data_IF_667613917040
#
_entry.id   IF_667613917040
#
_cell.length_a   1.000
_cell.length_b   1.000
_cell.length_c   1.000
_cell.angle_alpha   90.00
_cell.angle_beta   90.00
_cell.angle_gamma   90.00
#
_symmetry.space_group_name_H-M   'P 1'
#
loop_
_entity.id
_entity.type
_entity.pdbx_description
1 polymer ?
#
# COMPACT_ATOMS: atom_id res chain seq x y z
N UNK A 1 -3.57 -0.27 -27.07
CA UNK A 1 -4.30 -0.73 -26.16
C UNK A 1 -3.80 -0.82 -24.62
N UNK A 2 -2.25 -1.30 -24.69
CA UNK A 2 -1.37 -1.53 -23.34
C UNK A 2 -1.09 0.30 -22.93
N UNK A 3 -0.86 0.84 -23.95
CA UNK A 3 -0.65 2.75 -23.79
C UNK A 3 -1.81 3.13 -23.37
N UNK A 4 -3.21 3.03 -23.45
CA UNK A 4 -4.03 3.51 -23.24
C UNK A 4 -4.71 2.99 -22.01
N UNK A 5 -4.38 1.74 -21.24
CA UNK A 5 -4.68 1.59 -20.42
C UNK A 5 -3.82 2.12 -19.03
N UNK A 6 -2.80 2.08 -19.22
CA UNK A 6 -1.82 2.80 -18.66
C UNK A 6 -1.60 4.30 -18.49
N UNK A 7 -2.33 5.06 -19.57
CA UNK A 7 -2.48 6.61 -19.14
C UNK A 7 -4.07 6.44 -17.84
N UNK A 8 -4.64 5.97 -18.77
CA UNK A 8 -5.61 5.61 -17.56
C UNK A 8 -5.23 4.95 -16.22
N UNK A 9 -4.12 4.75 -15.96
CA UNK A 9 -3.71 3.91 -14.64
C UNK A 9 -2.87 5.30 -14.37
N UNK A 10 -2.28 6.07 -14.94
CA UNK A 10 -1.91 7.50 -14.09
C UNK A 10 -3.28 8.53 -13.56
N UNK A 11 -4.42 8.43 -14.03
CA UNK A 11 -5.29 9.25 -13.92
C UNK A 11 -5.68 8.41 -12.55
N UNK A 12 -6.34 7.24 -12.75
CA UNK A 12 -6.57 6.71 -11.76
C UNK A 12 -6.07 6.77 -10.48
N UNK A 13 -4.48 6.51 -10.92
CA UNK A 13 -3.58 6.90 -9.44
C UNK A 13 -3.72 7.92 -9.01
N UNK A 14 -3.65 8.90 -9.47
CA UNK A 14 -4.18 10.64 -9.52
C UNK A 14 -5.42 10.86 -8.26
N UNK A 15 -6.77 10.14 -9.16
CA UNK A 15 -8.04 10.33 -8.59
C UNK A 15 -8.00 9.48 -7.44
N UNK A 16 -7.64 8.18 -6.96
CA UNK A 16 -7.32 7.61 -5.89
C UNK A 16 -6.91 8.69 -4.52
N UNK A 17 -5.71 8.94 -5.43
CA UNK A 17 -5.01 9.91 -4.36
C UNK A 17 -6.29 11.32 -3.34
N UNK A 18 -5.98 11.66 -4.68
CA UNK A 18 -7.20 12.68 -4.11
C UNK A 18 -8.40 12.15 -3.50
N UNK A 19 -9.64 11.31 -3.99
CA UNK A 19 -10.48 10.89 -3.51
C UNK A 19 -10.23 10.48 -1.66
N UNK A 20 -9.18 9.86 -1.53
CA UNK A 20 -8.42 9.01 -0.07
C UNK A 20 -8.31 10.30 0.66
N UNK A 21 -7.69 11.24 0.08
CA UNK A 21 -7.67 12.58 0.90
C UNK A 21 -8.97 13.19 1.20
N UNK A 22 -9.92 13.48 0.20
CA UNK A 22 -11.13 14.29 0.34
C UNK A 22 -11.89 13.10 1.55
N UNK A 23 -11.73 11.98 1.37
CA UNK A 23 -12.44 11.24 2.62
C UNK A 23 -11.79 11.26 3.47
N UNK A 24 -10.07 11.40 3.86
CA UNK A 24 -9.61 11.80 5.04
C UNK A 24 -10.38 13.16 5.53
N UNK A 25 -10.37 14.10 4.84
CA UNK A 25 -11.20 15.31 5.23
C UNK A 25 -12.40 15.19 5.70
N UNK A 26 -13.31 14.43 5.32
CA UNK A 26 -14.52 13.61 5.44
C UNK A 26 -14.84 13.04 6.92
N UNK A 27 -13.79 12.76 7.63
CA UNK A 27 -13.61 12.02 9.26
C UNK A 27 -14.14 10.42 8.17
N UNK A 28 -13.48 9.98 7.42
CA UNK A 28 -14.07 8.34 6.72
C UNK A 28 -12.68 7.78 6.31
N UNK A 29 -11.82 7.34 7.82
CA UNK A 29 -10.50 6.98 8.04
C UNK A 29 -10.26 5.75 6.67
N UNK A 30 -11.13 4.67 7.55
CA UNK A 30 -11.19 3.19 6.61
C UNK A 30 -11.35 3.56 5.32
N UNK A 31 -12.14 4.55 4.77
CA UNK A 31 -12.35 4.36 3.35
C UNK A 31 -11.01 5.34 2.27
N UNK A 32 -10.76 6.18 3.62
CA UNK A 32 -9.63 6.43 2.48
C UNK A 32 -8.61 6.05 2.50
N UNK A 33 -7.95 4.67 3.52
CA UNK A 33 -7.05 3.87 3.40
C UNK A 33 -7.48 2.87 1.98
N UNK A 34 -9.00 2.38 1.61
CA UNK A 34 -9.25 2.02 0.63
C UNK A 34 -8.98 2.52 -0.24
N UNK A 35 -9.06 3.90 -0.70
CA UNK A 35 -8.92 4.51 -1.66
C UNK A 35 -7.36 4.73 -2.20
N UNK A 36 -6.50 4.71 -1.09
CA UNK A 36 -4.87 4.89 -0.92
C UNK A 36 -4.63 3.27 -1.26
N UNK A 37 -5.12 1.81 -0.96
CA UNK A 37 -4.99 0.86 -1.42
C UNK A 37 -5.02 0.53 -3.13
N UNK A 38 -6.23 1.14 -3.22
CA UNK A 38 -6.69 1.38 -4.57
C UNK A 38 -5.45 1.53 -5.90
N UNK A 39 -4.83 2.94 -5.29
CA UNK A 39 -3.74 3.33 -5.94
C UNK A 39 -2.77 2.88 -6.24
N UNK A 40 -2.65 2.14 -5.36
CA UNK A 40 -0.92 1.21 -5.15
C UNK A 40 -1.31 0.31 -6.12
N UNK A 41 -2.83 -0.62 -6.82
CA UNK A 41 -2.68 -1.25 -7.69
C UNK A 41 -3.40 -1.03 -9.04
N UNK A 42 -2.81 0.45 -9.23
CA UNK A 42 -3.16 1.21 -10.93
C UNK A 42 -1.87 0.42 -11.48
N UNK A 43 -1.77 0.28 -12.54
CA UNK A 43 -1.29 0.02 -14.27
C UNK A 43 -0.19 1.19 -14.05
N UNK A 44 0.92 1.34 -13.44
CA UNK A 44 1.70 2.05 -13.59
C UNK A 44 3.29 1.93 -14.72
N UNK A 45 2.82 3.06 -15.31
CA UNK A 45 4.66 2.93 -15.73
C UNK A 45 5.96 3.25 -15.19
N UNK A 46 6.89 2.75 -15.25
CA UNK A 46 7.98 3.32 -14.07
C UNK A 46 8.67 5.09 -14.78
N UNK A 47 8.23 5.28 -15.45
CA UNK A 47 8.39 6.78 -16.18
C UNK A 47 7.50 7.57 -16.51
N UNK A 48 6.30 7.35 -15.53
CA UNK A 48 5.33 8.51 -15.37
C UNK A 48 5.33 9.23 -14.26
N UNK A 49 5.35 10.09 -14.72
CA UNK A 49 5.55 11.84 -14.17
C UNK A 49 5.03 11.84 -13.80
N UNK A 50 3.55 11.82 -12.87
CA UNK A 50 3.00 11.70 -11.38
C UNK A 50 3.95 10.81 -10.19
N UNK A 51 4.37 10.03 -10.73
CA UNK A 51 5.30 9.15 -9.51
C UNK A 51 6.61 10.18 -9.03
N UNK A 52 6.75 11.18 -9.68
CA UNK A 52 7.93 12.37 -9.47
C UNK A 52 7.40 13.20 -8.35
N UNK A 53 5.98 13.41 -8.42
CA UNK A 53 5.06 13.97 -7.17
C UNK A 53 4.67 13.68 -6.17
N UNK A 54 4.64 12.21 -6.86
CA UNK A 54 3.48 11.68 -5.47
C UNK A 54 3.94 10.01 -5.87
N UNK A 55 5.04 9.85 -5.19
CA UNK A 55 5.30 8.49 -4.60
C UNK A 55 4.81 7.15 -4.35
N UNK A 56 4.98 5.68 -4.72
CA UNK A 56 3.87 4.70 -4.04
C UNK A 56 3.32 4.90 -2.44
N UNK A 57 2.31 4.84 -2.74
CA UNK A 57 1.62 5.58 -1.45
C UNK A 57 1.78 4.74 0.14
N UNK A 58 3.23 4.54 0.13
CA UNK A 58 3.22 3.17 1.37
C UNK A 58 3.41 4.37 2.45
N UNK A 59 4.18 5.95 2.00
CA UNK A 59 4.40 6.21 3.14
C UNK A 59 2.62 7.00 3.48
N UNK A 60 2.01 7.38 2.47
CA UNK A 60 0.39 7.74 3.20
C UNK A 60 -0.31 6.27 3.99
N UNK A 61 -0.06 5.48 3.53
CA UNK A 61 -0.48 4.11 4.14
C UNK A 61 -0.03 4.24 5.77
N UNK A 62 1.23 4.03 5.75
CA UNK A 62 1.71 4.96 7.17
C UNK A 62 1.05 5.69 7.97
N UNK A 63 0.88 6.83 7.36
CA UNK A 63 0.72 8.37 7.75
C UNK A 63 -0.67 8.12 8.24
N UNK A 64 -1.32 7.29 7.61
CA UNK A 64 -3.02 6.94 7.58
C UNK A 64 -3.22 6.19 8.86
N UNK A 65 -2.73 5.42 9.23
CA UNK A 65 -2.63 4.28 10.01
C UNK A 65 -2.21 4.77 11.63
N UNK A 66 -1.23 5.27 11.22
CA UNK A 66 -0.77 6.01 12.55
C UNK A 66 -1.56 7.35 13.28
N UNK A 67 -2.33 8.02 12.61
CA UNK A 67 -3.33 8.90 12.90
C UNK A 67 -4.25 8.14 14.64
N UNK A 68 -4.22 8.74 15.34
CA UNK A 68 -4.69 8.22 16.72
C UNK A 68 -6.47 8.51 16.50
N UNK A 69 -6.90 8.16 15.80
CA UNK A 69 -8.74 8.43 15.11
C UNK A 69 -9.47 6.63 15.54
N UNK A 70 -10.00 6.67 16.42
CA UNK A 70 -11.10 5.93 16.66
C UNK A 70 -12.08 5.47 15.33
N UNK A 71 -11.89 6.25 14.40
CA UNK A 71 -13.14 5.88 13.37
C UNK A 71 -12.34 4.66 12.31
N UNK A 72 -10.99 3.92 12.73
CA UNK A 72 -10.56 2.79 12.02
C UNK A 72 -11.60 2.00 12.69
N UNK A 73 -12.35 1.30 11.88
CA UNK A 73 -13.39 0.11 12.66
C UNK A 73 -12.65 -1.09 12.56
N UNK A 74 -11.64 -1.37 12.15
CA UNK A 74 -10.96 -2.39 11.51
C UNK A 74 -9.44 -2.15 11.68
N UNK A 75 -8.75 -3.50 12.11
CA UNK A 75 -7.70 -4.18 11.77
C UNK A 75 -7.15 -4.39 10.91
N UNK A 76 -5.59 -3.03 10.41
CA UNK A 76 -5.16 -2.73 8.85
C UNK A 76 -4.35 -4.15 9.12
N UNK A 77 -3.35 -4.35 10.20
CA UNK A 77 -2.65 -5.56 9.57
C UNK A 77 -3.14 -6.96 9.69
N UNK A 78 -4.54 -7.61 10.03
CA UNK A 78 -5.20 -8.38 8.81
C UNK A 78 -6.14 -8.11 8.06
N UNK A 79 -6.32 -6.51 7.78
CA UNK A 79 -6.62 -6.54 6.35
C UNK A 79 -5.21 -6.51 4.75
N UNK A 80 -4.26 -6.46 5.74
CA UNK A 80 -3.33 -6.87 4.52
C UNK A 80 -2.93 -7.82 4.32
N UNK A 81 -2.74 -8.92 5.40
CA UNK A 81 -2.75 -10.23 5.58
C UNK A 81 -3.81 -10.66 4.66
N UNK A 82 -4.88 -10.78 4.66
CA UNK A 82 -5.88 -11.27 4.24
C UNK A 82 -5.75 -10.66 2.33
N UNK A 83 -5.60 -9.04 1.95
CA UNK A 83 -5.27 -8.93 0.82
C UNK A 83 -3.99 -9.61 -0.01
N UNK A 84 -3.11 -10.06 0.73
CA UNK A 84 -2.17 -10.64 -0.11
C UNK A 84 -2.27 -11.97 -0.18
N UNK A 85 -3.27 -12.43 0.51
CA UNK A 85 -3.88 -14.24 0.05
C UNK A 85 -4.74 -13.86 -0.82
N UNK A 86 -5.76 -13.21 -0.83
CA UNK A 86 -6.87 -13.23 -1.29
C UNK A 86 -6.48 -12.51 -3.21
N UNK A 87 -5.71 -11.59 -3.71
CA UNK A 87 -4.87 -11.63 -4.66
C UNK A 87 -4.86 -12.95 -5.47
N UNK A 88 -5.74 -12.42 -6.83
CA UNK A 88 -5.37 -13.07 -7.95
C UNK A 88 -5.71 -12.68 -9.84
N UNK A 89 -5.54 -13.12 -10.68
CA UNK A 89 -5.44 -12.60 -11.47
C UNK A 89 -4.33 -12.13 -12.30
N UNK A 90 -4.34 -11.17 -13.41
CA UNK A 90 -3.68 -10.13 -13.38
C UNK A 90 -2.98 -9.22 -12.71
N UNK A 91 -1.34 -9.84 -13.10
CA UNK A 91 -0.54 -8.99 -11.70
C UNK A 91 -0.69 -9.03 -10.44
N UNK A 92 -1.21 -10.59 -10.42
CA UNK A 92 -1.21 -11.16 -8.70
C UNK A 92 0.62 -10.96 -8.03
N UNK A 93 1.54 -11.46 -8.18
CA UNK A 93 2.60 -11.58 -7.73
C UNK A 93 2.80 -9.89 -7.51
N UNK A 94 3.01 -8.82 -7.99
CA UNK A 94 2.77 -7.65 -8.07
C UNK A 94 2.23 -7.09 -6.59
N UNK A 95 1.00 -7.46 -6.73
CA UNK A 95 -0.15 -6.93 -6.07
C UNK A 95 0.30 -7.40 -4.71
N UNK A 96 0.17 -9.21 -4.79
CA UNK A 96 0.53 -9.74 -3.22
C UNK A 96 1.56 -9.11 -2.71
N UNK A 97 2.99 -8.63 -3.26
CA UNK A 97 4.27 -8.24 -2.59
C UNK A 97 3.97 -6.95 -2.25
N UNK A 98 3.32 -5.84 -2.97
CA UNK A 98 2.50 -4.79 -3.02
C UNK A 98 1.67 -5.25 -1.69
N UNK A 99 0.69 -5.82 -1.40
CA UNK A 99 0.10 -6.13 0.01
C UNK A 99 0.77 -6.17 0.92
N UNK A 100 2.09 -7.03 0.82
CA UNK A 100 3.06 -7.13 2.38
C UNK A 100 4.11 -6.11 2.21
N UNK A 101 4.27 -5.06 1.93
CA UNK A 101 4.97 -4.29 1.79
C UNK A 101 3.90 -3.32 2.67
N UNK A 102 2.70 -3.11 2.45
CA UNK A 102 1.77 -2.02 3.15
C UNK A 102 1.43 -3.03 4.53
N UNK A 103 1.40 -4.09 4.14
CA UNK A 103 1.21 -4.98 5.64
C UNK A 103 2.60 -4.61 6.76
N UNK A 104 3.59 -4.86 6.22
CA UNK A 104 5.10 -4.40 6.63
C UNK A 104 5.07 -2.87 7.27
N UNK A 105 4.25 -2.06 6.82
CA UNK A 105 4.50 -0.63 7.11
C UNK A 105 3.61 -0.49 8.22
N UNK A 106 2.78 -1.04 7.91
CA UNK A 106 1.35 -1.24 8.97
C UNK A 106 2.31 -1.82 10.38
N UNK A 107 2.68 -3.18 10.18
CA UNK A 107 3.19 -3.62 11.55
C UNK A 107 4.60 -2.56 12.14
N UNK A 108 4.97 -1.66 11.39
CA UNK A 108 5.98 -1.01 12.07
C UNK A 108 5.52 0.27 12.78
N UNK A 109 4.69 0.88 12.31
CA UNK A 109 3.70 2.16 12.75
C UNK A 109 2.38 1.97 14.12
N UNK A 110 2.18 0.35 14.06
CA UNK A 110 1.00 0.17 14.64
C UNK A 110 1.30 -1.49 15.23
N UNK A 111 2.50 -1.22 15.96
CA UNK A 111 2.86 -2.85 16.69
C UNK A 111 2.27 -3.64 17.70
N UNK A 112 1.15 -2.11 17.98
CA UNK A 112 -0.25 -3.00 18.83
C UNK A 112 -1.13 -3.34 18.10
N UNK A 113 -1.51 -3.25 16.70
CA UNK A 113 -2.11 -4.73 16.01
C UNK A 113 -1.79 -5.84 16.28
N UNK A 114 -2.94 -6.63 16.95
CA UNK A 114 -2.69 -8.20 16.57
C UNK A 114 -3.01 -8.93 15.54
N UNK A 115 -2.36 -9.81 15.33
CA UNK A 115 -2.46 -11.07 13.71
C UNK A 115 -3.79 -11.57 14.03
N UNK A 116 -4.27 -11.70 13.23
CA UNK A 116 -5.28 -12.97 12.80
C UNK A 116 -5.11 -14.31 13.62
N UNK A 117 -5.55 -14.49 14.88
CA UNK A 117 -4.97 -15.92 15.20
C UNK A 117 -5.86 -16.79 14.59
N UNK A 118 -7.27 -16.88 13.84
CA UNK A 118 -7.61 -17.82 12.38
C UNK A 118 -6.83 -18.46 11.53
N UNK A 119 -5.63 -17.21 10.70
CA UNK A 119 -5.42 -17.18 9.48
C UNK A 119 -4.16 -17.39 9.94
N UNK A 120 -3.47 -18.61 9.78
CA UNK A 120 -2.03 -19.21 9.52
C UNK A 120 -1.28 -18.70 8.01
N UNK A 121 -1.00 -17.96 8.20
CA UNK A 121 -0.39 -17.18 7.31
C UNK A 121 1.03 -16.99 7.58
N UNK A 122 2.05 -17.48 6.33
CA UNK A 122 3.71 -17.35 6.97
C UNK A 122 4.03 -15.78 6.28
N UNK A 123 3.97 -14.73 7.26
CA UNK A 123 4.54 -13.77 7.17
C UNK A 123 5.93 -13.72 6.57
N UNK A 124 6.24 -13.12 5.42
CA UNK A 124 7.43 -12.49 4.77
C UNK A 124 8.48 -12.02 5.78
N UNK A 125 9.61 -12.06 5.70
CA UNK A 125 10.64 -11.28 6.10
C UNK A 125 11.19 -10.14 5.28
N UNK A 126 11.49 -8.89 5.83
CA UNK A 126 11.72 -7.73 5.46
C UNK A 126 12.82 -8.27 3.90
N UNK A 127 13.64 -8.88 3.95
CA UNK A 127 14.56 -9.12 2.67
C UNK A 127 13.46 -10.00 1.69
N UNK A 128 12.47 -10.99 1.97
CA UNK A 128 11.28 -11.38 1.56
C UNK A 128 10.94 -10.71 0.58
N UNK A 129 10.42 -9.80 1.26
CA UNK A 129 9.39 -8.39 0.87
C UNK A 129 10.42 -7.55 -0.23
N UNK A 130 11.01 -7.00 0.45
CA UNK A 130 12.57 -6.08 -0.79
C UNK A 130 12.64 -6.95 -2.40
N UNK A 131 12.87 -8.31 -2.23
CA UNK A 131 12.70 -9.53 -3.49
C UNK A 131 12.12 -9.74 -4.17
N UNK A 132 10.91 -9.64 -3.26
CA UNK A 132 9.46 -9.60 -4.44
C UNK A 132 8.96 -7.54 -4.92
N UNK A 133 9.44 -6.38 -4.32
CA UNK A 133 9.11 -5.53 -4.66
C UNK A 133 10.41 -5.38 -5.83
N UNK A 134 11.20 -6.04 -5.61
CA UNK A 134 12.27 -6.15 -6.69
C UNK A 134 12.14 -6.51 -8.16
N UNK A 135 11.75 -7.78 -8.03
CA UNK A 135 11.30 -9.10 -8.76
C UNK A 135 9.64 -8.70 -9.78
N UNK A 136 9.04 -7.84 -9.29
CA UNK A 136 7.26 -7.85 -9.50
C UNK A 136 7.22 -6.19 -9.98
N UNK A 137 7.81 -5.74 -9.09
CA UNK A 137 7.57 -3.85 -8.93
C UNK A 137 8.00 -3.13 -9.59
N UNK A 138 8.02 -1.90 -9.64
CA UNK A 138 8.94 -0.74 -10.27
C UNK A 138 9.97 -0.64 -10.19
N UNK A 139 10.85 0.01 -10.91
CA UNK A 139 12.44 -0.18 -10.82
C UNK A 139 12.75 0.74 -8.85
N UNK A 140 11.93 1.64 -8.97
CA UNK A 140 12.11 2.40 -8.08
C UNK A 140 11.34 2.59 -6.40
N UNK A 141 10.32 1.37 -7.05
CA UNK A 141 9.53 0.93 -6.27
C UNK A 141 10.21 0.32 -4.15
N UNK A 142 11.19 -0.68 -4.59
CA UNK A 142 11.86 -0.91 -3.73
C UNK A 142 12.16 0.37 -2.85
N UNK A 143 13.44 1.15 -3.14
CA UNK A 143 13.61 2.79 -2.81
C UNK A 143 12.82 3.45 -2.00
N UNK A 144 11.57 3.37 -2.40
CA UNK A 144 10.03 3.91 -1.96
C UNK A 144 9.60 3.36 -0.72
N UNK A 145 9.66 2.40 -0.81
CA UNK A 145 9.26 1.54 0.26
C UNK A 145 9.90 1.32 1.23
N UNK A 146 11.38 1.16 1.36
CA UNK A 146 12.29 1.50 2.40
C UNK A 146 12.28 2.94 3.12
N UNK A 147 12.20 3.76 2.70
CA UNK A 147 12.07 5.23 2.23
C UNK A 147 10.44 5.66 3.38
N UNK A 148 10.45 4.42 2.90
CA UNK A 148 8.94 4.71 3.96
C UNK A 148 8.75 4.06 4.97
N UNK A 149 9.60 2.75 5.55
CA UNK A 149 9.92 2.15 6.71
C UNK A 149 11.12 2.95 7.09
N UNK A 150 11.88 3.86 7.03
CA UNK A 150 13.35 4.73 7.68
C UNK A 150 12.35 5.56 8.06
N UNK A 151 11.48 6.14 7.12
CA UNK A 151 10.30 7.56 7.41
C UNK A 151 9.79 7.46 8.91
N UNK A 152 9.67 5.98 8.80
CA UNK A 152 8.75 6.03 10.33
C UNK A 152 9.94 5.73 11.62
N UNK A 153 10.04 6.64 12.13
CA UNK A 153 11.05 6.76 13.39
C UNK A 153 10.23 6.68 14.35
N UNK A 154 10.48 5.58 15.55
CA UNK A 154 9.76 5.25 16.59
C UNK A 154 9.40 6.99 17.38
N UNK A 155 8.37 7.04 17.33
CA UNK A 155 7.50 8.20 18.25
C UNK A 155 7.26 7.67 19.66
#
# INVERSE_FOLDING_TARGET
>A
MAEFREQQGEELYERCLEYGQQLWLNHLPARALLAVDRALYCPMLAEAKILHLWPLPYRAIGWLVNQPTQQFTGNARVHYQHLADRVRGEQADLKKWRAWAAWAVVRKVRPDLPADPRHAVREPQFEEILQGLKSFGLPNEPAWWQQAMDGIRDA
#
